data_IF_570536448317
#
_entry.id   IF_570536448317
#
_cell.length_a   1.000
_cell.length_b   1.000
_cell.length_c   1.000
_cell.angle_alpha   90.00
_cell.angle_beta   90.00
_cell.angle_gamma   90.00
#
_symmetry.space_group_name_H-M   'P 1'
#
loop_
_entity.id
_entity.type
_entity.pdbx_description
1 polymer ?
#
# COMPACT_ATOMS: atom_id res chain seq x y z
N UNK A 1 -10.79 -9.03 -3.65
CA UNK A 1 -9.59 -8.79 -2.38
C UNK A 1 -9.70 -8.84 -1.03
N UNK A 2 -10.74 -9.16 -0.54
CA UNK A 2 -11.26 -8.02 0.69
C UNK A 2 -9.66 -8.24 1.57
N UNK A 3 -8.94 -9.40 1.48
CA UNK A 3 -8.50 -9.32 2.72
C UNK A 3 -6.80 -8.47 3.10
N UNK A 4 -6.59 -7.63 2.53
CA UNK A 4 -5.55 -6.89 2.02
C UNK A 4 -5.89 -5.35 2.69
N UNK A 5 -4.53 -4.49 3.50
CA UNK A 5 -4.71 -3.42 3.79
C UNK A 5 -3.25 -2.78 3.56
N UNK A 6 -3.02 -1.61 3.70
CA UNK A 6 -1.96 -0.88 3.89
C UNK A 6 -1.92 0.01 5.42
N UNK A 7 -0.96 -0.23 6.18
CA UNK A 7 -0.46 0.48 6.83
C UNK A 7 0.76 1.04 6.82
N UNK A 8 0.47 2.73 7.12
CA UNK A 8 1.36 3.75 6.78
C UNK A 8 1.85 4.62 8.25
N UNK A 9 2.63 4.49 8.12
CA UNK A 9 3.20 5.91 9.82
C UNK A 9 4.44 6.27 8.72
N UNK A 10 4.42 7.93 9.08
CA UNK A 10 4.63 8.73 8.95
C UNK A 10 5.59 9.62 9.91
N UNK A 11 7.24 10.76 9.59
CA UNK A 11 7.66 11.22 10.60
C UNK A 11 7.08 12.33 11.07
N UNK A 12 5.83 12.97 10.64
CA UNK A 12 4.70 13.95 11.36
C UNK A 12 4.38 13.02 12.78
N UNK A 13 4.31 11.81 12.46
CA UNK A 13 3.54 11.05 13.82
C UNK A 13 2.20 10.52 13.03
N UNK A 14 1.67 10.59 11.89
CA UNK A 14 0.41 10.22 11.27
C UNK A 14 0.89 8.61 11.13
N UNK A 15 -0.21 7.70 11.58
CA UNK A 15 -0.16 6.30 11.35
C UNK A 15 -1.85 5.93 11.20
N UNK A 16 -1.90 5.63 9.75
CA UNK A 16 -2.97 4.88 9.42
C UNK A 16 -3.50 3.21 8.20
N UNK A 17 -4.51 3.34 8.80
CA UNK A 17 -4.56 1.64 7.97
C UNK A 17 -5.54 1.68 7.10
N UNK A 18 -5.29 1.33 5.88
CA UNK A 18 -6.16 1.48 4.79
C UNK A 18 -6.11 0.21 3.81
N UNK A 19 -7.84 0.30 3.57
CA UNK A 19 -8.00 -1.01 3.18
C UNK A 19 -7.63 -0.69 1.21
N UNK A 20 -7.03 -1.82 0.23
CA UNK A 20 -6.70 -1.71 -0.58
C UNK A 20 -7.95 -1.90 -1.77
N UNK A 21 -8.25 -0.99 -2.82
CA UNK A 21 -8.93 -0.63 -3.48
C UNK A 21 -8.96 -0.60 -5.04
N UNK A 22 -10.00 -1.32 -5.71
CA UNK A 22 -9.49 -1.86 -7.13
C UNK A 22 -9.40 -0.49 -7.57
N UNK A 23 -9.04 0.72 -7.55
CA UNK A 23 -8.63 2.22 -7.65
C UNK A 23 -6.92 2.01 -7.75
N UNK A 24 -6.83 1.88 -6.61
CA UNK A 24 -5.16 1.43 -6.16
C UNK A 24 -4.69 0.99 -6.69
N UNK A 25 -5.24 -0.27 -6.81
CA UNK A 25 -4.73 -1.63 -7.52
C UNK A 25 -3.97 -1.37 -8.92
N UNK A 26 -5.30 -0.64 -9.67
CA UNK A 26 -5.24 -0.47 -11.14
C UNK A 26 -4.00 0.66 -11.43
N UNK A 27 -4.18 1.76 -10.82
CA UNK A 27 -2.79 3.05 -10.63
C UNK A 27 -1.27 2.03 -10.74
N UNK A 28 -1.62 0.86 -9.53
CA UNK A 28 -0.15 0.36 -8.86
C UNK A 28 0.20 -0.32 -10.53
N UNK A 29 -0.74 -0.87 -11.46
CA UNK A 29 -0.23 -1.93 -12.31
C UNK A 29 -0.48 -0.75 -13.89
N UNK A 30 -0.76 -0.28 -13.16
CA UNK A 30 -0.34 1.33 -14.82
C UNK A 30 0.79 1.79 -14.64
N UNK A 31 1.39 1.86 -13.19
CA UNK A 31 2.93 2.31 -12.85
C UNK A 31 3.92 1.42 -13.67
N UNK A 32 3.78 0.53 -13.44
CA UNK A 32 4.20 -0.91 -13.26
C UNK A 32 4.78 -1.62 -14.43
N UNK A 33 2.97 -1.77 -15.34
CA UNK A 33 3.06 -2.31 -16.72
C UNK A 33 2.83 -3.76 -16.53
N UNK A 34 2.31 -4.36 -15.32
CA UNK A 34 2.52 -6.02 -15.06
C UNK A 34 1.25 -6.01 -13.75
N UNK A 35 0.84 -7.16 -13.62
CA UNK A 35 -0.62 -7.45 -13.05
C UNK A 35 0.11 -7.53 -11.14
N UNK A 36 -0.55 -7.04 -10.50
CA UNK A 36 -0.50 -6.54 -9.19
C UNK A 36 0.37 -7.87 -8.33
N UNK A 37 -0.71 -8.94 -8.62
CA UNK A 37 -0.45 -9.94 -7.92
C UNK A 37 1.10 -10.48 -8.22
N UNK A 38 1.11 -10.67 -9.40
CA UNK A 38 2.71 -11.32 -10.31
C UNK A 38 3.66 -10.60 -9.33
N UNK A 39 3.72 -8.95 -9.18
CA UNK A 39 4.85 -8.09 -8.86
C UNK A 39 4.87 -8.09 -7.41
N UNK A 40 3.71 -8.47 -6.83
CA UNK A 40 3.72 -9.09 -5.17
C UNK A 40 5.09 -9.88 -4.69
N UNK A 41 4.34 -11.21 -5.45
CA UNK A 41 4.37 -12.62 -5.13
C UNK A 41 5.52 -12.77 -6.21
N UNK A 42 6.09 -12.31 -7.19
CA UNK A 42 7.70 -12.53 -7.43
C UNK A 42 8.55 -11.73 -7.55
N UNK A 43 8.67 -10.62 -7.51
CA UNK A 43 9.36 -9.31 -7.57
C UNK A 43 9.76 -8.88 -6.36
N UNK A 44 8.55 -8.94 -5.20
CA UNK A 44 8.94 -8.71 -4.47
C UNK A 44 10.03 -7.61 -3.30
N UNK A 45 9.72 -6.24 -4.39
CA UNK A 45 10.30 -4.98 -4.38
C UNK A 45 9.58 -4.43 -2.91
N UNK A 46 10.39 -3.70 -2.34
CA UNK A 46 9.76 -2.61 -1.40
C UNK A 46 9.29 -1.18 -2.04
N UNK A 47 9.86 -1.22 -2.84
CA UNK A 47 9.61 0.35 -4.12
C UNK A 47 7.95 -0.28 -4.11
N UNK A 48 7.29 -0.95 -4.61
CA UNK A 48 6.23 -1.65 -4.45
C UNK A 48 5.12 -1.15 -3.47
N UNK A 49 5.86 -1.38 -2.46
CA UNK A 49 4.91 -1.23 -1.17
C UNK A 49 4.62 0.19 -1.01
N UNK A 50 5.95 0.57 -1.26
CA UNK A 50 5.96 2.54 -0.27
C UNK A 50 5.26 3.09 -1.76
N UNK A 51 4.85 2.62 -2.75
CA UNK A 51 4.22 3.32 -3.80
C UNK A 51 2.80 3.06 -3.91
N UNK A 52 2.13 2.21 -3.21
CA UNK A 52 1.02 1.60 -2.15
C UNK A 52 0.95 2.56 -1.56
N UNK A 53 1.56 2.70 -0.38
CA UNK A 53 1.72 3.63 0.48
C UNK A 53 1.39 4.94 0.14
N UNK A 54 1.64 5.24 -1.03
CA UNK A 54 1.66 6.67 -1.52
C UNK A 54 0.90 7.05 -1.83
N UNK A 55 0.29 5.85 -2.90
CA UNK A 55 -1.23 6.16 -3.76
C UNK A 55 -2.88 5.94 -2.77
N UNK A 56 -2.21 5.51 -1.61
CA UNK A 56 -3.41 5.07 -0.73
C UNK A 56 -3.49 6.39 0.06
N UNK A 57 -2.37 7.07 0.80
CA UNK A 57 -2.16 8.16 0.90
C UNK A 57 -3.17 9.57 0.51
N UNK A 58 -3.14 9.26 -0.83
CA UNK A 58 -3.36 10.61 -1.96
C UNK A 58 -4.33 10.06 -1.85
N UNK A 59 -5.34 9.29 -2.26
CA UNK A 59 -6.78 8.62 -2.33
C UNK A 59 -7.14 8.77 -1.15
N UNK A 60 -7.09 8.91 0.24
CA UNK A 60 -7.43 9.30 1.47
C UNK A 60 -7.41 10.88 1.34
N UNK A 61 -7.03 11.69 0.60
CA UNK A 61 -7.39 12.93 0.82
C UNK A 61 -5.97 13.52 1.62
N UNK A 62 -5.08 12.98 1.86
CA UNK A 62 -4.11 13.44 2.61
C UNK A 62 -2.93 14.13 1.19
N UNK A 63 -2.04 15.31 1.83
CA UNK A 63 -1.43 16.01 0.94
C UNK A 63 -0.21 15.52 1.23
N UNK A 64 0.76 14.73 -0.49
CA UNK A 64 1.60 14.07 -0.04
C UNK A 64 2.43 14.68 -1.10
N UNK A 65 3.98 14.58 -1.11
CA UNK A 65 4.96 14.62 -2.09
C UNK A 65 4.91 14.05 -3.37
N UNK A 66 5.02 14.22 -4.54
CA UNK A 66 5.42 13.39 -5.23
C UNK A 66 5.92 12.01 -5.19
N UNK A 67 6.09 10.78 -5.53
CA UNK A 67 6.38 10.06 -4.66
C UNK A 67 7.85 10.08 -5.65
N UNK A 68 8.67 9.61 -4.77
CA UNK A 68 10.19 10.25 -5.05
C UNK A 68 11.01 10.56 -3.47
N UNK A 69 12.48 10.47 -3.81
CA UNK A 69 12.93 10.43 -2.68
C UNK A 69 12.19 11.63 -1.37
N UNK A 70 11.51 12.72 -2.17
CA UNK A 70 11.33 13.71 -0.55
C UNK A 70 10.22 12.99 -0.16
N UNK A 71 9.53 11.99 -0.51
CA UNK A 71 7.99 11.37 0.22
C UNK A 71 8.64 10.69 0.45
N UNK A 72 9.65 9.10 -0.28
CA UNK A 72 10.28 8.20 0.60
C UNK A 72 11.02 8.84 2.27
N UNK A 73 11.67 10.50 2.03
CA UNK A 73 12.28 10.66 3.67
C UNK A 73 11.38 10.97 4.55
N UNK A 74 10.05 10.80 4.06
CA UNK A 74 8.91 11.34 5.26
C UNK A 74 8.13 10.20 5.97
N UNK A 75 8.83 8.85 5.10
CA UNK A 75 8.01 7.74 5.77
C UNK A 75 8.70 7.16 6.51
N UNK A 76 8.63 6.47 7.78
CA UNK A 76 8.85 5.43 8.63
C UNK A 76 8.81 4.62 8.29
N UNK A 77 7.57 3.68 7.77
CA UNK A 77 7.44 2.24 7.29
C UNK A 77 6.05 2.45 6.73
N UNK A 78 5.97 1.31 5.59
CA UNK A 78 4.54 1.08 5.00
C UNK A 78 4.63 -0.43 5.11
N UNK A 79 3.26 -1.75 5.87
CA UNK A 79 3.11 -2.64 5.24
C UNK A 79 2.12 -2.82 4.81
N UNK A 80 2.35 -4.08 3.87
CA UNK A 80 0.87 -4.57 2.75
C UNK A 80 0.44 -5.83 4.36
N UNK A 81 -0.68 -5.47 4.77
CA UNK A 81 -0.94 -6.64 5.96
C UNK A 81 -2.29 -7.07 5.06
N UNK A 82 -2.48 -8.78 5.58
CA UNK A 82 -3.67 -9.60 5.55
C UNK A 82 -5.14 -9.18 6.50
N UNK A 83 -6.02 -8.68 6.04
CA UNK A 83 -7.11 -8.65 7.34
C UNK A 83 -7.21 -10.19 7.86
N UNK A 84 -7.56 -10.16 9.17
CA UNK A 84 -7.20 -11.36 9.83
C UNK A 84 -8.91 -11.71 9.85
N UNK A 85 -10.26 -10.66 9.30
CA UNK A 85 -10.83 -11.79 9.30
C UNK A 85 -11.47 -12.37 8.23
N UNK A 86 -10.59 -12.64 7.43
CA UNK A 86 -10.96 -13.80 6.24
C UNK A 86 -9.97 -14.38 6.80
N UNK A 87 -8.83 -14.48 7.37
CA UNK A 87 -8.41 -16.11 7.96
C UNK A 87 -9.20 -16.88 9.24
N UNK A 88 -9.80 -16.28 9.93
CA UNK A 88 -10.42 -16.33 10.68
C UNK A 88 -11.62 -17.23 10.55
N UNK A 89 -11.53 -17.16 9.33
CA UNK A 89 -12.13 -17.55 9.32
C UNK A 89 -11.49 -18.80 9.06
N UNK A 90 -11.37 -18.45 9.30
CA UNK A 90 -10.78 -19.63 9.51
C UNK A 90 -10.80 -19.95 9.60
N UNK A 91 -11.04 -20.04 9.72
CA UNK A 91 -11.22 -20.70 9.71
C UNK A 91 -11.72 -20.68 9.90
N UNK A 92 -11.91 -20.57 10.69
CA UNK A 92 -12.28 -20.92 9.80
C UNK A 92 -12.64 -21.32 9.89
#
# INVERSE_FOLDING_TARGET
>A
MDGLSIKVKTKDGFEGSYSLTPRIIVAFEQKYGKGFAKLLGEEQKLEHIYFLGHEILKANGKVVKPFGPDFLDDLISVELVANDSFESTETA
#
